data_IF_624550175570
#
_entry.id   IF_624550175570
#
_cell.length_a   1.000
_cell.length_b   1.000
_cell.length_c   1.000
_cell.angle_alpha   90.00
_cell.angle_beta   90.00
_cell.angle_gamma   90.00
#
_symmetry.space_group_name_H-M   'P 1'
#
loop_
_entity.id
_entity.type
_entity.pdbx_description
1 polymer ?
#
# COMPACT_ATOMS: atom_id res chain seq x y z
N UNK A 1 -24.30 -37.07 -13.85
CA UNK A 1 -23.76 -36.09 -13.23
C UNK A 1 -23.45 -34.61 -13.54
N UNK A 2 -24.03 -33.49 -13.68
CA UNK A 2 -23.93 -32.28 -14.36
C UNK A 2 -23.15 -31.70 -13.99
N UNK A 3 -21.78 -31.28 -13.86
CA UNK A 3 -21.50 -30.49 -13.64
C UNK A 3 -21.60 -29.20 -14.02
N UNK A 4 -22.00 -28.34 -13.23
CA UNK A 4 -22.18 -26.95 -12.87
C UNK A 4 -20.80 -26.09 -13.17
N UNK A 5 -20.56 -25.50 -14.45
CA UNK A 5 -19.36 -24.68 -14.55
C UNK A 5 -19.57 -23.58 -13.49
N UNK A 6 -18.98 -23.54 -12.29
CA UNK A 6 -18.99 -22.11 -11.87
C UNK A 6 -18.39 -21.19 -12.69
N UNK A 7 -18.70 -20.63 -13.64
CA UNK A 7 -18.39 -19.09 -13.87
C UNK A 7 -18.08 -17.83 -13.42
N UNK A 8 -17.37 -18.05 -12.43
CA UNK A 8 -16.51 -17.04 -11.83
C UNK A 8 -16.96 -15.79 -12.76
N UNK A 9 -18.08 -14.80 -12.41
CA UNK A 9 -17.76 -13.52 -12.67
C UNK A 9 -16.95 -12.76 -12.11
N UNK A 10 -15.55 -12.63 -12.83
CA UNK A 10 -14.50 -11.98 -12.30
C UNK A 10 -15.18 -10.27 -12.43
N UNK A 11 -15.91 -9.98 -11.14
CA UNK A 11 -16.48 -8.20 -10.75
C UNK A 11 -15.38 -7.58 -10.93
N UNK A 12 -15.00 -6.60 -11.80
CA UNK A 12 -13.88 -5.45 -12.21
C UNK A 12 -14.44 -4.64 -10.51
N UNK A 13 -13.39 -4.94 -9.43
CA UNK A 13 -13.77 -4.24 -8.33
C UNK A 13 -12.87 -3.48 -8.35
N UNK A 14 -11.76 -3.59 -9.28
CA UNK A 14 -10.07 -2.55 -9.38
C UNK A 14 -10.28 -1.53 -10.39
N UNK A 15 -10.50 -0.69 -10.74
CA UNK A 15 -10.48 0.15 -11.81
C UNK A 15 -9.11 0.01 -12.05
N UNK A 16 -8.47 0.24 -13.65
CA UNK A 16 -7.24 0.48 -13.90
C UNK A 16 -6.63 1.69 -13.25
N UNK A 17 -7.25 2.56 -12.87
CA UNK A 17 -6.50 3.93 -12.31
C UNK A 17 -5.98 4.20 -10.80
N UNK A 18 -7.05 2.94 -10.12
CA UNK A 18 -6.62 2.68 -8.70
C UNK A 18 -5.31 1.63 -8.64
N UNK A 19 -5.28 0.68 -9.67
CA UNK A 19 -4.33 0.04 -9.71
C UNK A 19 -2.95 0.28 -9.94
N UNK A 20 -2.66 1.19 -11.20
CA UNK A 20 -2.06 2.25 -11.48
C UNK A 20 -1.24 2.62 -10.44
N UNK A 21 -2.23 4.02 -9.51
CA UNK A 21 -1.72 4.15 -8.49
C UNK A 21 -0.85 3.19 -7.20
N UNK A 22 -1.48 1.94 -6.90
CA UNK A 22 -0.91 1.42 -6.49
C UNK A 22 0.54 1.09 -6.59
N UNK A 23 0.86 0.45 -7.82
CA UNK A 23 1.77 0.28 -8.53
C UNK A 23 3.13 1.27 -8.45
N UNK A 24 2.10 2.54 -8.81
CA UNK A 24 3.59 3.80 -8.54
C UNK A 24 4.06 3.92 -7.35
N UNK A 25 3.04 3.67 -6.17
CA UNK A 25 3.74 4.35 -4.98
C UNK A 25 3.99 2.58 -4.78
N UNK A 26 4.03 1.61 -4.66
CA UNK A 26 4.84 0.28 -4.38
C UNK A 26 6.46 0.56 -4.68
N UNK A 27 6.38 1.05 -6.26
CA UNK A 27 7.62 1.20 -7.06
C UNK A 27 8.52 2.24 -6.33
N UNK A 28 7.70 3.57 -6.07
CA UNK A 28 8.15 4.68 -4.83
C UNK A 28 8.92 4.30 -4.12
N UNK A 29 8.23 3.35 -2.97
CA UNK A 29 8.98 2.71 -1.88
C UNK A 29 10.09 2.11 -1.96
N UNK A 30 10.38 1.21 -2.77
CA UNK A 30 11.25 0.60 -3.46
C UNK A 30 12.33 0.75 -3.58
N UNK A 31 12.49 1.95 -4.79
CA UNK A 31 13.17 3.31 -4.94
C UNK A 31 13.55 3.93 -3.86
N UNK A 32 13.28 4.58 -2.88
CA UNK A 32 13.18 5.45 -1.58
C UNK A 32 14.12 4.21 -0.64
N UNK A 33 13.52 3.19 -0.19
CA UNK A 33 14.24 2.41 0.29
C UNK A 33 15.91 1.97 0.18
N UNK A 34 16.00 1.62 -1.27
CA UNK A 34 16.96 1.37 -1.64
C UNK A 34 17.84 2.49 -1.78
N UNK A 35 17.33 3.56 -2.57
CA UNK A 35 18.38 5.24 -2.71
C UNK A 35 18.73 5.45 -1.03
N UNK A 36 17.86 5.72 -0.28
CA UNK A 36 17.76 5.84 1.29
C UNK A 36 18.71 5.09 1.70
N UNK A 37 18.94 3.95 1.76
CA UNK A 37 19.88 2.78 2.41
C UNK A 37 21.40 3.18 1.70
N UNK A 38 21.24 3.97 0.49
CA UNK A 38 22.74 4.06 -0.32
C UNK A 38 23.29 5.15 0.45
N UNK A 39 22.16 6.45 0.40
CA UNK A 39 22.39 7.68 1.65
C UNK A 39 22.90 7.47 2.92
N UNK A 40 22.56 6.42 3.53
CA UNK A 40 22.97 6.25 4.52
C UNK A 40 24.00 5.34 4.92
N UNK A 41 24.42 4.58 4.27
CA UNK A 41 25.37 3.77 3.97
C UNK A 41 26.32 4.12 2.32
N UNK A 42 26.72 4.49 2.36
CA UNK A 42 27.39 4.94 0.81
C UNK A 42 28.27 3.89 0.49
N UNK A 43 28.05 3.75 -0.64
CA UNK A 43 28.70 2.68 -1.66
C UNK A 43 30.49 2.88 -1.43
N UNK A 44 31.68 2.15 -1.54
CA UNK A 44 32.77 2.26 -1.20
C UNK A 44 33.09 3.62 -2.11
N UNK A 45 34.02 4.30 -1.65
CA UNK A 45 34.93 5.18 -2.60
C UNK A 45 35.12 5.13 -3.91
N UNK A 46 34.47 5.60 -4.93
CA UNK A 46 35.69 5.57 -5.98
C UNK A 46 36.90 6.08 -6.14
N UNK A 47 37.67 5.86 -6.60
CA UNK A 47 38.84 6.35 -7.34
C UNK A 47 38.88 7.30 -8.71
N UNK A 48 39.13 8.30 -8.78
CA UNK A 48 38.67 9.00 -9.53
C UNK A 48 38.61 10.99 -9.86
N UNK A 49 38.97 11.56 -10.60
CA UNK A 49 38.84 13.12 -10.91
C UNK A 49 37.27 13.30 -10.24
N UNK A 50 36.89 14.15 -9.25
CA UNK A 50 36.09 14.44 -8.66
C UNK A 50 34.71 15.23 -9.77
N UNK A 51 35.37 16.33 -10.46
CA UNK A 51 34.56 16.51 -11.91
C UNK A 51 34.10 15.84 -12.60
N UNK A 52 34.26 14.89 -12.74
CA UNK A 52 33.72 13.61 -13.68
C UNK A 52 33.26 12.26 -13.37
N UNK A 53 32.93 12.56 -11.52
CA UNK A 53 32.25 11.47 -11.03
C UNK A 53 31.16 11.67 -10.54
N UNK A 54 30.01 11.92 -10.36
CA UNK A 54 28.61 12.53 -9.64
C UNK A 54 27.83 11.30 -8.74
N UNK A 55 28.44 9.67 -8.99
CA UNK A 55 27.77 8.88 -8.43
C UNK A 55 26.66 8.72 -7.13
N UNK A 56 26.99 9.44 -5.88
CA UNK A 56 25.87 9.79 -4.69
C UNK A 56 25.44 10.95 -5.15
N UNK A 57 25.82 12.12 -6.01
CA UNK A 57 24.56 12.80 -6.72
C UNK A 57 23.07 12.50 -7.63
N UNK A 58 23.77 11.45 -8.18
CA UNK A 58 22.45 10.87 -8.92
C UNK A 58 21.73 10.14 -8.28
N UNK A 59 22.22 9.67 -7.37
CA UNK A 59 21.53 8.70 -6.22
C UNK A 59 20.61 9.78 -5.00
N UNK A 60 20.72 10.56 -4.82
CA UNK A 60 20.13 11.71 -4.09
C UNK A 60 19.43 12.23 -5.14
N UNK A 61 19.49 12.30 -6.01
CA UNK A 61 18.77 13.24 -7.39
C UNK A 61 17.55 12.17 -7.23
N UNK A 62 17.90 10.76 -7.56
CA UNK A 62 16.88 9.92 -7.98
C UNK A 62 15.77 9.69 -6.95
N UNK A 63 16.20 9.47 -5.25
CA UNK A 63 15.83 9.53 -4.43
C UNK A 63 14.90 10.70 -3.69
N UNK A 64 15.55 12.22 -4.18
CA UNK A 64 14.78 13.02 -3.93
C UNK A 64 13.15 13.10 -5.46
N UNK A 65 13.40 12.96 -6.17
CA UNK A 65 12.60 13.02 -7.68
C UNK A 65 11.44 12.31 -7.21
N UNK A 66 11.73 10.82 -7.10
CA UNK A 66 11.11 10.02 -6.49
C UNK A 66 10.35 10.31 -5.27
N UNK A 67 10.51 10.89 -4.01
CA UNK A 67 10.21 11.14 -3.13
C UNK A 67 9.06 12.09 -3.20
N UNK A 68 9.24 13.04 -4.17
CA UNK A 68 8.51 13.93 -4.75
C UNK A 68 6.92 13.43 -5.17
N UNK A 69 7.50 12.72 -6.45
CA UNK A 69 6.89 11.86 -7.20
C UNK A 69 5.71 10.83 -5.74
N UNK A 70 6.09 10.18 -4.87
CA UNK A 70 5.46 9.67 -3.72
C UNK A 70 4.89 10.34 -2.61
N UNK A 71 5.03 11.60 -2.54
CA UNK A 71 4.55 12.29 -1.71
C UNK A 71 2.82 13.17 -2.66
N UNK A 72 3.22 13.71 -3.53
CA UNK A 72 2.29 13.66 -4.83
C UNK A 72 0.97 12.78 -4.79
N UNK A 73 1.52 11.25 -5.06
CA UNK A 73 0.61 10.45 -5.15
C UNK A 73 -0.15 9.74 -3.81
N UNK A 74 0.69 10.20 -3.00
CA UNK A 74 0.16 10.27 -1.00
C UNK A 74 -0.91 10.62 -0.99
N UNK A 75 -0.60 11.97 -1.15
CA UNK A 75 -1.70 13.40 -1.34
C UNK A 75 -2.78 13.40 -1.71
N UNK A 76 -2.84 12.64 -3.12
CA UNK A 76 -3.96 12.27 -4.18
C UNK A 76 -4.75 11.38 -3.47
N UNK A 77 -4.27 10.48 -3.20
CA UNK A 77 -4.87 9.62 -2.42
C UNK A 77 -5.33 9.86 -0.82
N UNK A 78 -4.60 10.62 -0.25
CA UNK A 78 -5.15 11.39 1.25
C UNK A 78 -6.39 12.16 0.65
N UNK A 79 -6.76 13.20 -0.32
CA UNK A 79 -7.44 13.52 -0.75
C UNK A 79 -8.76 12.63 -1.34
N UNK A 80 -8.73 11.48 -1.96
CA UNK A 80 -9.49 10.71 -2.44
C UNK A 80 -9.79 10.04 -1.26
N UNK A 81 -9.14 9.73 -0.26
CA UNK A 81 -9.91 9.10 1.14
C UNK A 81 -10.55 9.78 1.25
N UNK A 82 -10.61 11.13 1.60
CA UNK A 82 -10.99 12.28 1.88
C UNK A 82 -13.01 12.28 1.72
N UNK A 83 -12.00 12.83 -0.31
CA UNK A 83 -13.44 13.20 -0.51
C UNK A 83 -14.45 11.38 -1.43
N UNK A 84 -13.79 10.28 -1.79
CA UNK A 84 -14.27 9.84 -1.73
C UNK A 84 -15.51 8.46 -1.18
N UNK A 85 -16.22 7.88 -1.60
CA UNK A 85 -16.89 7.14 -1.23
C UNK A 85 -16.84 6.19 -0.07
N UNK A 86 -17.95 6.46 0.92
CA UNK A 86 -17.91 5.62 2.24
C UNK A 86 -17.00 4.42 2.34
N UNK A 87 -16.49 3.97 1.84
CA UNK A 87 -15.70 2.63 1.38
C UNK A 87 -14.00 2.93 1.41
N UNK A 88 -14.06 4.01 0.84
CA UNK A 88 -12.70 4.70 0.42
C UNK A 88 -11.82 5.22 2.18
N UNK A 89 -12.99 5.63 2.77
CA UNK A 89 -12.74 6.06 4.49
C UNK A 89 -12.37 5.44 5.08
N UNK A 90 -12.68 3.82 4.97
CA UNK A 90 -12.80 2.65 6.20
C UNK A 90 -11.33 2.42 6.44
N UNK A 91 -10.53 2.13 5.00
CA UNK A 91 -9.04 2.00 5.36
C UNK A 91 -8.38 3.06 5.93
N UNK A 92 -8.83 4.06 6.07
CA UNK A 92 -7.95 5.27 6.68
C UNK A 92 -8.66 5.44 8.03
N UNK A 93 -9.83 5.55 8.48
CA UNK A 93 -10.69 5.51 9.55
C UNK A 93 -11.00 4.41 10.15
N UNK A 94 -10.41 3.62 10.22
CA UNK A 94 -10.75 2.35 11.54
C UNK A 94 -11.54 2.66 12.12
N UNK A 95 -12.19 2.74 12.54
CA UNK A 95 -13.52 3.19 13.92
C UNK A 95 -12.92 2.29 15.01
N UNK A 96 -11.60 2.32 15.68
CA UNK A 96 -11.05 1.47 16.79
C UNK A 96 -11.42 1.84 18.12
N UNK A 97 -12.39 3.02 18.06
CA UNK A 97 -13.14 3.40 19.32
C UNK A 97 -14.48 2.82 19.60
N UNK A 98 -15.08 2.10 18.46
CA UNK A 98 -16.46 1.71 18.37
C UNK A 98 -16.01 0.03 19.23
N UNK A 99 -16.86 -0.74 19.98
CA UNK A 99 -16.62 -1.45 20.71
C UNK A 99 -17.08 -2.74 19.90
N UNK A 100 -18.10 -2.47 19.19
CA UNK A 100 -18.87 -3.54 17.87
C UNK A 100 -17.90 -3.88 17.44
N UNK A 101 -16.90 -2.84 16.31
CA UNK A 101 -15.69 -3.13 15.84
C UNK A 101 -14.53 -3.85 16.32
N UNK A 102 -14.29 -3.53 17.67
CA UNK A 102 -13.24 -4.45 18.20
C UNK A 102 -13.72 -6.16 18.47
N UNK A 103 -14.66 -6.19 18.90
CA UNK A 103 -15.32 -7.42 18.90
C UNK A 103 -15.27 -8.22 17.98
N UNK A 104 -16.06 -7.66 16.83
CA UNK A 104 -16.21 -8.39 15.32
C UNK A 104 -14.96 -8.79 14.87
N UNK A 105 -13.43 -7.89 15.00
CA UNK A 105 -12.16 -8.30 14.69
C UNK A 105 -11.32 -9.23 15.64
N UNK A 106 -12.08 -9.14 17.18
CA UNK A 106 -11.23 -10.41 17.68
C UNK A 106 -12.34 -11.73 17.36
N UNK A 107 -13.15 -11.44 17.25
CA UNK A 107 -14.26 -13.25 16.47
C UNK A 107 -13.74 -13.04 15.08
N UNK A 108 -12.88 -12.94 14.38
CA UNK A 108 -12.64 -13.00 12.84
C UNK A 108 -10.95 -13.62 13.30
N UNK A 109 -10.41 -12.87 14.33
CA UNK A 109 -9.26 -13.57 14.33
C UNK A 109 -9.30 -15.08 15.20
N UNK A 110 -10.18 -15.19 15.84
CA UNK A 110 -10.15 -16.35 16.51
C UNK A 110 -10.86 -17.31 15.45
N UNK A 111 -11.72 -16.61 14.56
CA UNK A 111 -12.40 -17.32 13.78
C UNK A 111 -10.95 -18.31 12.39
N UNK A 112 -10.30 -17.09 12.58
CA UNK A 112 -8.73 -17.83 11.20
C UNK A 112 -8.07 -18.17 12.57
N UNK A 113 -7.85 -18.29 13.50
CA UNK A 113 -7.02 -19.30 14.36
C UNK A 113 -7.96 -20.25 14.36
N UNK A 114 -8.90 -20.82 14.16
CA UNK A 114 -9.83 -21.75 14.34
C UNK A 114 -10.28 -21.93 15.57
N UNK A 115 -10.43 -21.10 16.83
CA UNK A 115 -10.63 -20.96 17.90
C UNK A 115 -12.52 -21.01 17.83
N UNK A 116 -12.81 -20.47 17.48
CA UNK A 116 -14.65 -20.56 17.26
C UNK A 116 -15.07 -21.37 15.79
N UNK A 117 -16.12 -21.97 16.05
CA UNK A 117 -16.96 -22.82 14.93
C UNK A 117 -17.50 -22.23 14.00
N UNK A 118 -18.02 -21.08 14.07
CA UNK A 118 -18.90 -20.68 12.98
C UNK A 118 -18.12 -18.84 12.88
N UNK A 119 -18.46 -18.98 11.18
CA UNK A 119 -17.82 -17.31 10.67
C UNK A 119 -18.71 -16.03 11.38
N UNK A 120 -18.21 -15.32 12.20
CA UNK A 120 -19.33 -14.32 12.61
C UNK A 120 -19.69 -13.78 11.34
N UNK A 121 -20.79 -13.50 11.93
CA UNK A 121 -21.80 -12.61 11.07
C UNK A 121 -21.18 -11.33 10.45
N UNK A 122 -20.68 -11.44 8.98
CA UNK A 122 -20.80 -9.91 8.23
C UNK A 122 -21.71 -8.75 8.28
N UNK A 123 -22.48 -8.62 9.20
CA UNK A 123 -22.98 -7.43 9.53
C UNK A 123 -22.90 -6.58 10.60
N UNK A 124 -21.87 -6.02 10.25
CA UNK A 124 -21.24 -4.43 11.26
C UNK A 124 -22.24 -3.92 11.14
N UNK A 125 -23.75 -3.91 10.88
CA UNK A 125 -24.54 -2.60 10.93
C UNK A 125 -25.39 -2.80 12.36
#
# INVERSE_FOLDING_TARGET
>A
MHLKEITSQGYYIYEAPVRLWHWITALSIVVLAVTGYFIGRPLPSIQGEATFMFWMGWIRLIHFTTAYIFTVALLFRIYWACVGNEYAREMFLVPFWRRAWRKGVISEIRWYFFLEKEAPSLLWT
#
